data_IF_244021901260
#
_entry.id   IF_244021901260
#
_cell.length_a   1.000
_cell.length_b   1.000
_cell.length_c   1.000
_cell.angle_alpha   90.00
_cell.angle_beta   90.00
_cell.angle_gamma   90.00
#
_symmetry.space_group_name_H-M   'P 1'
#
loop_
_entity.id
_entity.type
_entity.pdbx_description
1 polymer ?
#
# COMPACT_ATOMS: atom_id res chain seq x y z
N UNK A 1 16.28 -3.26 -6.03
CA UNK A 1 15.44 -2.42 -5.36
C UNK A 1 14.39 -2.47 -6.48
N UNK A 2 14.00 -2.79 -7.69
CA UNK A 2 13.34 -2.91 -8.41
C UNK A 2 12.01 -3.88 -8.03
N UNK A 3 12.31 -5.44 -7.00
CA UNK A 3 11.43 -6.20 -6.98
C UNK A 3 10.48 -5.72 -5.66
N UNK A 4 10.71 -4.16 -4.69
CA UNK A 4 10.16 -3.90 -4.33
C UNK A 4 8.91 -2.75 -4.78
N UNK A 5 9.63 -1.97 -6.10
CA UNK A 5 8.45 -1.38 -6.84
C UNK A 5 7.74 -2.48 -7.75
N UNK A 6 8.19 -3.30 -8.26
CA UNK A 6 7.42 -4.14 -9.16
C UNK A 6 6.08 -4.65 -8.47
N UNK A 7 6.53 -5.17 -6.99
CA UNK A 7 5.80 -5.62 -5.99
C UNK A 7 4.61 -5.17 -5.58
N UNK A 8 4.87 -3.35 -5.37
CA UNK A 8 3.66 -2.58 -5.41
C UNK A 8 3.28 -2.01 -6.24
N UNK A 9 3.48 -2.20 -7.73
CA UNK A 9 2.97 -1.77 -8.84
C UNK A 9 1.89 -3.16 -9.29
N UNK A 10 2.10 -4.33 -8.99
CA UNK A 10 1.35 -5.42 -8.96
C UNK A 10 0.33 -5.78 -7.63
N UNK A 11 0.56 -5.15 -7.29
CA UNK A 11 -0.48 -5.44 -5.98
C UNK A 11 -1.33 -3.87 -6.44
N UNK A 12 -1.08 -2.88 -6.47
CA UNK A 12 -1.67 -1.46 -6.58
C UNK A 12 -2.78 -2.34 -8.50
N UNK A 13 -2.49 -3.11 -8.81
CA UNK A 13 -2.93 -3.28 -10.44
C UNK A 13 -3.94 -4.70 -10.18
N UNK A 14 -3.66 -5.17 -9.00
CA UNK A 14 -4.36 -6.57 -8.64
C UNK A 14 -5.68 -5.77 -8.19
N UNK A 15 -6.98 -6.04 -8.75
CA UNK A 15 -8.42 -6.13 -8.18
C UNK A 15 -8.74 -7.10 -7.43
N UNK A 16 -8.66 -8.16 -6.76
CA UNK A 16 -8.31 -9.42 -5.78
C UNK A 16 -7.78 -8.90 -4.68
N UNK A 17 -6.83 -8.27 -5.02
CA UNK A 17 -5.91 -7.86 -3.30
C UNK A 17 -6.36 -6.33 -2.24
N UNK A 18 -7.25 -6.41 -1.58
CA UNK A 18 -7.90 -5.70 -0.54
C UNK A 18 -7.25 -5.47 0.86
N UNK A 19 -8.00 -4.89 2.01
CA UNK A 19 -8.02 -5.00 3.51
C UNK A 19 -7.78 -6.02 3.90
N UNK A 20 -8.59 -7.01 3.57
CA UNK A 20 -8.49 -8.12 4.56
C UNK A 20 -7.11 -9.22 3.86
N UNK A 21 -6.50 -9.09 2.69
CA UNK A 21 -4.99 -9.95 2.36
C UNK A 21 -3.77 -8.68 2.76
N UNK A 22 -3.95 -7.36 2.97
CA UNK A 22 -2.81 -7.03 3.53
C UNK A 22 -2.93 -7.07 5.22
N UNK A 23 -3.87 -7.19 5.85
CA UNK A 23 -4.35 -7.24 7.41
C UNK A 23 -3.63 -8.85 7.41
N UNK A 24 -3.58 -9.95 6.68
CA UNK A 24 -2.75 -11.14 6.76
C UNK A 24 -1.47 -10.91 6.69
N UNK A 25 -0.75 -10.22 6.21
CA UNK A 25 0.25 -9.98 6.12
C UNK A 25 0.66 -9.15 6.74
N UNK A 26 0.43 -8.00 7.55
CA UNK A 26 0.71 -6.48 8.11
C UNK A 26 0.07 -6.46 9.66
N UNK A 27 -0.61 -7.26 9.89
CA UNK A 27 -1.48 -6.70 11.27
C UNK A 27 -2.35 -5.40 10.96
N UNK A 28 -2.55 -4.35 9.61
CA UNK A 28 -2.74 -3.15 9.55
C UNK A 28 -3.95 -3.95 8.91
N UNK A 29 -5.32 -3.20 9.62
CA UNK A 29 -6.26 -3.01 9.53
C UNK A 29 -6.80 -1.55 8.43
N UNK A 30 -8.00 -1.69 7.38
CA UNK A 30 -7.91 -1.01 6.44
C UNK A 30 -9.95 -1.02 6.63
N UNK A 31 -10.47 0.28 6.59
CA UNK A 31 -12.31 0.39 6.61
C UNK A 31 -12.54 -0.17 5.39
N UNK A 32 -11.86 -0.19 3.99
CA UNK A 32 -11.92 0.05 2.71
C UNK A 32 -10.85 -0.11 1.90
N UNK A 33 -11.49 -0.84 0.47
CA UNK A 33 -10.38 -1.01 -0.38
C UNK A 33 -9.70 0.41 -0.66
N UNK A 34 -10.49 1.74 -0.93
CA UNK A 34 -10.05 2.66 -1.34
C UNK A 34 -9.13 3.35 -0.57
N UNK A 35 -9.26 3.51 0.88
CA UNK A 35 -8.01 3.58 1.83
C UNK A 35 -6.76 2.67 1.95
N UNK A 36 -7.57 1.55 1.90
CA UNK A 36 -5.82 0.98 1.45
C UNK A 36 -5.09 1.25 0.45
N UNK A 37 -5.84 1.33 -0.98
CA UNK A 37 -5.01 2.14 -2.28
C UNK A 37 -4.79 3.22 -1.65
N UNK A 38 -5.49 4.19 -1.59
CA UNK A 38 -4.72 5.43 -1.15
C UNK A 38 -3.05 5.52 -0.27
N UNK A 39 -3.59 4.37 0.71
CA UNK A 39 -2.05 4.43 1.46
C UNK A 39 -0.98 3.79 1.00
N UNK A 40 -1.20 2.74 0.18
CA UNK A 40 -0.34 2.07 -0.76
C UNK A 40 0.40 2.66 -1.99
N UNK A 41 -0.67 3.83 -2.12
CA UNK A 41 -0.19 4.77 -3.34
C UNK A 41 0.76 5.82 -2.70
N UNK A 42 0.57 6.37 -1.43
CA UNK A 42 1.64 7.57 -0.46
C UNK A 42 2.74 6.90 -0.23
N UNK A 43 2.51 5.21 0.01
CA UNK A 43 3.64 4.78 0.61
C UNK A 43 4.87 4.36 -0.66
N UNK A 44 4.09 3.95 -1.49
CA UNK A 44 5.04 3.86 -3.52
C UNK A 44 6.03 5.52 -3.06
N UNK A 45 4.86 6.14 -3.58
CA UNK A 45 5.26 8.10 -3.81
C UNK A 45 6.50 8.32 -2.57
N UNK A 46 6.30 7.70 -1.13
CA UNK A 46 7.35 8.09 -0.60
C UNK A 46 9.20 6.99 -0.58
N UNK A 47 8.61 5.89 -1.12
CA UNK A 47 10.04 5.00 -0.95
C UNK A 47 10.32 5.11 -2.77
N UNK A 48 9.76 5.71 -3.34
CA UNK A 48 10.22 5.81 -4.90
C UNK A 48 10.13 7.28 -5.50
N UNK A 49 9.39 7.82 -4.89
CA UNK A 49 9.63 9.62 -5.53
C UNK A 49 9.50 10.11 -4.27
N UNK A 50 9.07 11.60 -4.32
CA UNK A 50 10.07 12.69 -3.93
C UNK A 50 8.78 13.07 -2.20
N UNK A 51 8.21 12.09 -2.08
CA UNK A 51 6.91 12.37 -0.97
C UNK A 51 7.87 12.34 0.18
N UNK A 52 8.08 13.82 1.15
CA UNK A 52 8.28 13.59 2.30
C UNK A 52 8.50 12.90 3.47
N UNK A 53 7.36 12.32 3.81
CA UNK A 53 6.90 11.60 5.31
C UNK A 53 6.54 10.49 4.84
N UNK A 54 6.74 9.42 5.88
CA UNK A 54 5.83 8.16 5.53
C UNK A 54 4.44 8.60 5.82
N UNK A 55 3.66 7.43 5.04
CA UNK A 55 2.05 7.27 5.62
C UNK A 55 1.78 6.74 6.71
N UNK A 56 1.16 7.07 7.52
CA UNK A 56 0.45 6.71 8.35
C UNK A 56 -0.62 5.79 8.32
N UNK A 57 -0.46 4.41 8.59
CA UNK A 57 -1.46 3.57 8.54
C UNK A 57 -3.09 3.99 9.61
N UNK A 58 -3.92 3.66 9.21
CA UNK A 58 -5.51 4.32 9.62
C UNK A 58 -4.83 3.13 11.14
N UNK A 59 -5.69 4.02 12.01
CA UNK A 59 -5.41 3.29 13.42
C UNK A 59 -6.53 2.48 14.27
#
# INVERSE_FOLDING_TARGET
MDLIRSGFEQIMSDESFGPSEYERLTNIEFPDKETLHTYLRDMYDYLFGDAPEQPMPPG
#
